data_IF_267478158014
#
_entry.id   IF_267478158014
#
_cell.length_a   1.000
_cell.length_b   1.000
_cell.length_c   1.000
_cell.angle_alpha   90.00
_cell.angle_beta   90.00
_cell.angle_gamma   90.00
#
_symmetry.space_group_name_H-M   'P 1'
#
loop_
_entity.id
_entity.type
_entity.pdbx_description
1 polymer ?
#
# COMPACT_ATOMS: atom_id res chain seq x y z
N UNK A 1 -12.30 14.35 -14.04
CA UNK A 1 -12.29 13.04 -14.74
C UNK A 1 -14.19 12.36 -14.59
N UNK A 2 -14.91 11.93 -15.34
CA UNK A 2 -16.03 11.51 -14.92
C UNK A 2 -15.27 9.97 -14.59
N UNK A 3 -16.03 9.83 -13.39
CA UNK A 3 -15.73 8.34 -12.87
C UNK A 3 -16.98 7.11 -14.05
N UNK A 4 -16.71 6.12 -14.06
CA UNK A 4 -17.13 4.72 -14.91
C UNK A 4 -17.49 3.54 -14.21
N UNK A 5 -16.66 3.50 -13.38
CA UNK A 5 -17.07 2.17 -12.40
C UNK A 5 -16.28 2.55 -10.70
N UNK A 6 -16.96 1.55 -9.99
CA UNK A 6 -16.20 1.61 -8.76
C UNK A 6 -15.11 1.00 -8.32
N UNK A 7 -14.45 0.38 -9.25
CA UNK A 7 -13.34 -0.35 -9.23
C UNK A 7 -12.02 0.39 -9.55
N UNK A 8 -10.82 0.48 -9.21
CA UNK A 8 -9.71 0.76 -9.57
C UNK A 8 -8.29 0.11 -10.34
N UNK A 9 -7.74 0.54 -11.55
CA UNK A 9 -7.01 -0.62 -11.88
C UNK A 9 -6.02 0.01 -11.38
N UNK A 10 -4.76 -0.98 -10.55
CA UNK A 10 -3.83 -0.77 -9.59
C UNK A 10 -2.78 -1.06 -10.24
N UNK A 11 -1.14 -0.52 -10.30
CA UNK A 11 -0.25 -1.11 -10.41
C UNK A 11 0.74 -0.73 -8.97
N UNK A 12 1.30 -2.01 -8.66
CA UNK A 12 2.34 -1.99 -6.99
C UNK A 12 3.37 -2.25 -7.75
N UNK A 13 4.76 -1.61 -6.77
CA UNK A 13 6.08 -1.66 -7.48
C UNK A 13 6.44 -1.44 -6.28
N UNK A 14 7.73 -2.41 -5.50
CA UNK A 14 8.27 -2.60 -4.43
C UNK A 14 9.49 -1.82 -4.62
N UNK A 15 9.89 -1.14 -3.71
CA UNK A 15 11.56 -0.31 -3.78
C UNK A 15 11.74 -0.44 -2.00
N UNK A 16 13.31 -0.66 -2.48
CA UNK A 16 14.18 -0.80 -0.95
C UNK A 16 14.87 0.14 -0.56
N UNK A 17 14.74 1.32 -0.80
CA UNK A 17 14.60 2.75 0.14
C UNK A 17 13.99 3.83 -0.48
N UNK A 18 14.31 4.95 0.34
CA UNK A 18 13.83 6.47 0.19
C UNK A 18 14.41 6.95 -1.46
N UNK A 19 15.36 6.90 -1.56
CA UNK A 19 15.64 6.93 -3.14
C UNK A 19 14.92 6.69 -3.96
N UNK A 20 14.45 5.22 -4.11
CA UNK A 20 13.87 4.48 -5.36
C UNK A 20 12.54 4.90 -4.96
N UNK A 21 11.70 5.36 -4.04
CA UNK A 21 10.63 6.08 -3.38
C UNK A 21 10.53 7.03 -4.61
N UNK A 22 11.48 7.94 -4.45
CA UNK A 22 11.47 9.55 -4.96
C UNK A 22 11.17 9.35 -6.75
N UNK A 23 12.26 8.22 -7.12
CA UNK A 23 12.52 7.95 -8.42
C UNK A 23 11.09 7.58 -8.66
N UNK A 24 10.24 6.71 -8.11
CA UNK A 24 9.26 6.03 -8.03
C UNK A 24 8.16 7.60 -8.39
N UNK A 25 8.22 8.13 -7.50
CA UNK A 25 7.07 9.17 -7.57
C UNK A 25 7.06 10.21 -8.72
N UNK A 26 8.47 10.64 -9.10
CA UNK A 26 8.68 11.67 -9.89
C UNK A 26 7.96 10.54 -11.71
N UNK A 27 8.46 9.51 -11.62
CA UNK A 27 8.34 8.80 -12.85
C UNK A 27 6.56 8.58 -12.68
N UNK A 28 5.92 8.49 -11.85
CA UNK A 28 4.44 7.38 -11.68
C UNK A 28 3.27 8.38 -11.31
N UNK A 29 3.71 9.49 -10.59
CA UNK A 29 2.30 10.42 -9.54
C UNK A 29 1.80 10.99 -11.15
N UNK A 30 2.18 11.77 -11.64
CA UNK A 30 1.46 12.90 -12.87
C UNK A 30 1.59 11.99 -13.84
N UNK A 31 1.65 10.59 -13.76
CA UNK A 31 0.53 9.78 -14.78
C UNK A 31 -0.79 8.71 -14.47
N UNK A 32 -0.81 9.36 -13.13
CA UNK A 32 -1.72 8.45 -12.27
C UNK A 32 -2.98 9.39 -11.64
N UNK A 33 -4.34 9.30 -11.94
CA UNK A 33 -5.13 9.74 -10.54
C UNK A 33 -4.60 9.46 -9.49
N UNK A 34 -4.36 8.24 -8.64
CA UNK A 34 -3.96 8.33 -7.33
C UNK A 34 -2.58 7.81 -7.63
N UNK A 35 -1.81 8.08 -6.12
CA UNK A 35 -1.00 7.42 -6.01
C UNK A 35 -0.56 7.32 -4.50
N UNK A 36 -0.08 6.30 -3.96
CA UNK A 36 0.17 6.14 -2.23
C UNK A 36 1.34 5.12 -1.73
N UNK A 37 1.98 5.56 -1.11
CA UNK A 37 2.89 4.05 -0.40
C UNK A 37 3.00 3.85 0.93
N UNK A 38 3.23 2.61 1.12
CA UNK A 38 3.73 2.20 2.04
C UNK A 38 4.85 1.99 2.70
N UNK A 39 5.42 2.13 3.84
CA UNK A 39 6.81 2.59 4.36
C UNK A 39 7.12 2.05 5.52
N UNK A 40 8.10 0.88 5.54
CA UNK A 40 8.87 0.32 6.55
C UNK A 40 9.23 1.37 6.97
N UNK A 41 8.87 1.76 8.60
CA UNK A 41 9.44 3.09 9.45
C UNK A 41 10.64 1.96 10.26
N UNK A 42 10.68 1.15 10.33
CA UNK A 42 11.72 0.23 10.71
C UNK A 42 13.29 -0.25 10.29
N UNK A 43 12.82 -0.09 8.89
CA UNK A 43 13.99 -0.27 8.35
C UNK A 43 14.99 0.32 8.09
N UNK A 44 16.33 0.51 8.39
CA UNK A 44 17.58 1.41 8.95
C UNK A 44 18.67 0.54 7.77
N UNK A 45 19.37 1.89 7.85
CA UNK A 45 21.05 1.50 6.83
C UNK A 45 20.33 1.84 5.27
N UNK A 46 21.19 0.53 4.75
CA UNK A 46 20.92 0.66 3.01
C UNK A 46 19.37 0.86 2.52
N UNK A 47 18.69 -0.11 3.18
CA UNK A 47 17.24 -0.27 3.42
C UNK A 47 16.11 0.89 3.72
N UNK A 48 16.79 1.42 4.33
CA UNK A 48 15.63 2.88 5.18
C UNK A 48 14.48 3.41 4.25
N UNK A 49 13.64 3.11 5.11
CA UNK A 49 12.28 3.55 4.07
C UNK A 49 12.04 3.22 2.83
N UNK A 50 11.78 1.66 3.12
CA UNK A 50 11.73 0.62 1.97
C UNK A 50 10.43 0.62 1.97
N UNK A 51 9.99 0.12 0.77
CA UNK A 51 8.62 0.09 0.91
C UNK A 51 7.56 -0.27 -0.60
N UNK A 52 6.52 -0.02 -0.52
CA UNK A 52 5.03 -0.58 -1.64
C UNK A 52 4.96 0.63 -2.16
N UNK A 53 5.26 0.60 -3.11
CA UNK A 53 4.55 1.71 -4.01
C UNK A 53 3.02 1.57 -4.84
N UNK A 54 1.97 2.66 -5.01
CA UNK A 54 0.93 1.80 -5.37
C UNK A 54 0.12 2.73 -6.06
N UNK A 55 0.14 2.89 -7.36
CA UNK A 55 -0.50 3.65 -8.28
C UNK A 55 -2.09 3.06 -8.79
N UNK A 56 -3.04 3.70 -9.00
CA UNK A 56 -4.19 3.99 -9.42
C UNK A 56 -4.93 4.85 -10.51
N UNK A 57 -5.85 3.86 -11.42
CA UNK A 57 -6.86 5.23 -12.46
C UNK A 57 -8.22 4.31 -12.03
N UNK A 58 -9.14 5.24 -11.57
CA UNK A 58 -10.45 4.99 -12.41
C UNK A 58 -10.54 3.65 -12.93
N UNK A 59 -11.44 2.53 -13.10
CA UNK A 59 -11.06 1.59 -14.52
C UNK A 59 -12.15 1.73 -15.15
N UNK A 60 -11.74 1.88 -16.72
CA UNK A 60 -12.79 1.97 -17.42
C UNK A 60 -13.86 1.24 -17.89
N UNK A 61 -14.00 -0.21 -17.46
CA UNK A 61 -15.03 -0.92 -17.46
C UNK A 61 -15.53 -1.52 -15.97
N UNK A 62 -16.12 -2.27 -16.07
CA UNK A 62 -17.20 -2.47 -14.72
C UNK A 62 -18.60 -1.33 -14.71
N UNK A 63 -19.03 -1.75 -13.38
CA UNK A 63 -19.94 -1.26 -12.81
C UNK A 63 -19.51 0.01 -11.81
N UNK A 64 -21.05 0.73 -11.24
CA UNK A 64 -20.85 2.02 -10.89
C UNK A 64 -21.40 1.17 -8.96
N UNK A 65 -21.83 0.01 -9.14
CA UNK A 65 -22.39 -0.46 -8.28
C UNK A 65 -21.39 -1.10 -6.94
N UNK A 66 -21.07 -0.48 -5.54
CA UNK A 66 -20.34 -0.84 -5.12
C UNK A 66 -20.91 -2.15 -3.99
N UNK A 67 -19.96 -3.53 -4.16
CA UNK A 67 -20.09 -4.40 -3.42
C UNK A 67 -20.53 -4.52 -2.05
N UNK A 68 -20.96 -5.10 -0.99
CA UNK A 68 -21.27 -4.72 0.40
C UNK A 68 -19.89 -5.55 1.08
N UNK A 69 -18.74 -5.11 1.35
CA UNK A 69 -17.89 -5.24 2.11
C UNK A 69 -18.21 -6.16 3.41
N UNK A 70 -17.50 -7.07 4.11
CA UNK A 70 -17.79 -7.54 5.21
C UNK A 70 -17.32 -7.01 6.38
N UNK A 71 -17.90 -6.17 7.13
CA UNK A 71 -16.79 -5.64 8.80
C UNK A 71 -16.25 -6.52 8.78
N UNK A 72 -15.13 -6.29 9.40
CA UNK A 72 -14.25 -7.14 10.79
C UNK A 72 -13.95 -6.24 11.42
N UNK A 73 -15.04 -6.82 12.75
CA UNK A 73 -14.88 -6.37 13.79
C UNK A 73 -13.66 -7.42 14.57
N UNK A 74 -12.78 -6.32 15.60
CA UNK A 74 -12.37 -7.02 16.57
C UNK A 74 -12.72 -6.97 17.60
N UNK A 75 -13.69 -8.16 18.24
CA UNK A 75 -14.44 -8.30 19.34
C UNK A 75 -14.24 -8.27 20.67
N UNK A 76 -12.52 -8.41 20.66
CA UNK A 76 -11.97 -8.24 21.92
C UNK A 76 -10.54 -6.99 22.18
N UNK A 77 -10.35 -6.51 23.35
CA UNK A 77 -8.96 -5.70 23.30
C UNK A 77 -8.12 -7.09 23.86
N UNK A 78 -7.21 -7.14 23.08
CA UNK A 78 -5.87 -7.91 24.02
C UNK A 78 -5.10 -7.09 25.21
N UNK A 79 -5.33 -8.16 26.12
CA UNK A 79 -4.38 -7.67 27.70
C UNK A 79 -3.16 -7.03 27.03
N UNK A 80 -2.42 -7.91 25.80
CA UNK A 80 -1.10 -7.09 25.61
C UNK A 80 -1.30 -6.92 24.64
N UNK A 81 -0.42 -5.80 23.91
CA UNK A 81 0.04 -4.94 22.48
C UNK A 81 0.32 -6.23 21.71
N UNK A 82 -0.23 -6.64 20.46
CA UNK A 82 0.22 -7.17 19.52
C UNK A 82 1.19 -6.27 18.39
N UNK A 83 1.18 -4.78 18.92
CA UNK A 83 1.91 -4.20 18.23
C UNK A 83 3.01 -3.86 19.33
N UNK A 84 3.66 -4.40 19.08
CA UNK A 84 5.31 -4.12 19.21
C UNK A 84 6.47 -4.03 18.07
N UNK A 85 7.74 -3.82 18.88
CA UNK A 85 8.71 -4.14 17.20
C UNK A 85 9.26 -5.56 16.67
N UNK A 86 9.22 -6.53 17.46
CA UNK A 86 9.13 -7.85 17.15
C UNK A 86 8.18 -7.88 15.70
N UNK A 87 6.77 -8.27 16.54
CA UNK A 87 5.64 -8.03 15.23
C UNK A 87 5.62 -7.44 14.50
N UNK A 88 5.91 -6.12 14.59
CA UNK A 88 6.27 -4.92 13.55
C UNK A 88 7.01 -5.34 12.65
N UNK A 89 8.21 -5.62 12.97
CA UNK A 89 9.16 -6.30 11.99
C UNK A 89 9.11 -7.11 11.22
N UNK A 90 8.54 -8.37 11.94
CA UNK A 90 7.73 -9.54 11.43
C UNK A 90 7.00 -8.93 10.09
N UNK A 91 5.81 -8.35 10.73
CA UNK A 91 4.32 -8.13 9.03
C UNK A 91 5.23 -6.97 8.61
N UNK A 92 6.14 -6.05 8.83
CA UNK A 92 6.70 -5.37 7.44
C UNK A 92 7.93 -5.95 6.99
N UNK A 93 8.31 -7.05 7.22
CA UNK A 93 9.13 -7.89 6.19
C UNK A 93 8.31 -8.50 5.34
N UNK A 94 7.32 -9.34 6.04
CA UNK A 94 6.39 -9.81 5.29
C UNK A 94 5.85 -9.43 4.11
N UNK A 95 4.99 -8.27 4.24
CA UNK A 95 4.03 -7.34 3.91
C UNK A 95 5.06 -6.67 2.64
N UNK A 96 6.19 -6.22 2.96
CA UNK A 96 7.39 -5.98 1.89
C UNK A 96 7.90 -7.31 0.39
N UNK A 97 7.75 -8.21 1.28
CA UNK A 97 8.09 -9.48 0.24
C UNK A 97 7.08 -10.10 -0.77
N UNK A 98 5.65 -9.89 0.12
CA UNK A 98 4.75 -10.70 -0.40
C UNK A 98 4.47 -9.38 -1.50
N UNK A 99 4.32 -8.53 -1.59
CA UNK A 99 4.08 -7.37 -2.57
C UNK A 99 5.02 -6.91 -3.83
N UNK A 100 4.70 -7.33 -5.56
CA UNK A 100 6.02 -6.67 -6.01
C UNK A 100 6.05 -5.43 -6.04
#
# INVERSE_FOLDING_TARGET
MPIRASQIDTTTVRFANLAEFFSLSDELDDKHEYSVAWVDCLAKGADTGRGVFIVGDHAQYGSLEVGRRPKLSMPITPPVSLINKLSLGAFNNLYWRVHP
#
